data_IF_949156332788
#
_entry.id   IF_949156332788
#
_cell.length_a   1.000
_cell.length_b   1.000
_cell.length_c   1.000
_cell.angle_alpha   90.00
_cell.angle_beta   90.00
_cell.angle_gamma   90.00
#
_symmetry.space_group_name_H-M   'P 1'
#
loop_
_entity.id
_entity.type
_entity.pdbx_description
1 polymer ?
#
# COMPACT_ATOMS: atom_id res chain seq x y z
N UNK A 1 -21.91 19.26 -6.56
CA UNK A 1 -21.73 18.09 -5.95
C UNK A 1 -21.87 17.66 -4.73
N UNK A 2 -22.39 16.16 -4.89
CA UNK A 2 -23.01 16.22 -3.65
C UNK A 2 -22.05 15.79 -2.40
N UNK A 3 -22.07 16.31 -1.40
CA UNK A 3 -20.81 16.04 0.00
C UNK A 3 -21.11 14.70 0.51
N UNK A 4 -21.94 14.40 0.19
CA UNK A 4 -22.01 12.44 0.38
C UNK A 4 -20.87 11.82 -0.26
N UNK A 5 -20.71 12.18 -1.53
CA UNK A 5 -19.80 11.73 -2.11
C UNK A 5 -18.20 11.65 -1.78
N UNK A 6 -18.33 12.35 -0.51
CA UNK A 6 -16.48 12.11 -0.24
C UNK A 6 -16.13 10.93 0.05
N UNK A 7 -16.56 10.18 0.63
CA UNK A 7 -16.01 8.88 0.85
C UNK A 7 -15.82 8.35 -0.36
N UNK A 8 -17.17 8.30 -1.18
CA UNK A 8 -16.68 7.65 -2.29
C UNK A 8 -15.74 8.16 -3.34
N UNK A 9 -15.37 9.33 -3.23
CA UNK A 9 -14.25 9.85 -4.29
C UNK A 9 -12.95 9.88 -3.52
N UNK A 10 -12.83 9.72 -2.05
CA UNK A 10 -11.34 9.21 -1.57
C UNK A 10 -11.48 7.34 -1.93
N UNK A 11 -12.10 6.78 -2.03
CA UNK A 11 -12.47 5.42 -2.45
C UNK A 11 -11.85 5.25 -3.94
N UNK A 12 -12.43 5.88 -5.18
CA UNK A 12 -12.42 6.09 -6.02
C UNK A 12 -10.89 6.17 -6.41
N UNK A 13 -10.20 7.67 -5.81
CA UNK A 13 -8.85 7.43 -5.91
C UNK A 13 -7.86 6.49 -5.23
N UNK A 14 -8.54 5.92 -4.32
CA UNK A 14 -7.74 5.18 -3.89
C UNK A 14 -7.54 3.58 -4.72
N UNK A 15 -8.65 3.08 -5.12
CA UNK A 15 -9.30 2.22 -6.25
C UNK A 15 -8.27 2.32 -7.51
N UNK A 16 -8.34 3.83 -8.13
CA UNK A 16 -7.43 4.19 -8.94
C UNK A 16 -5.70 4.00 -8.87
N UNK A 17 -5.33 4.29 -7.75
CA UNK A 17 -4.04 4.18 -7.69
C UNK A 17 -3.77 2.62 -6.90
N UNK A 18 -4.28 1.64 -6.50
CA UNK A 18 -4.21 0.65 -6.11
C UNK A 18 -3.78 -0.33 -7.47
N UNK A 19 -5.35 0.10 -8.44
CA UNK A 19 -5.31 -0.85 -9.61
C UNK A 19 -3.86 -0.02 -10.57
N UNK A 20 -3.65 0.99 -10.12
CA UNK A 20 -2.20 1.40 -11.21
C UNK A 20 -1.02 0.81 -11.03
N UNK A 21 -0.81 0.74 -9.46
CA UNK A 21 0.67 -0.12 -8.70
C UNK A 21 0.19 -0.95 -9.05
N UNK A 22 -0.59 -1.69 -9.11
CA UNK A 22 -0.68 -3.34 -9.27
C UNK A 22 -0.32 -3.66 -10.80
N UNK A 23 -0.77 -2.70 -11.56
CA UNK A 23 -0.54 -3.00 -13.34
C UNK A 23 1.25 -2.73 -13.19
N UNK A 24 1.59 -1.78 -12.44
CA UNK A 24 2.83 -1.49 -12.62
C UNK A 24 3.90 -2.70 -11.87
N UNK A 25 3.40 -3.04 -11.26
CA UNK A 25 3.88 -4.34 -10.37
C UNK A 25 4.07 -5.90 -11.20
N UNK A 26 3.06 -5.91 -11.80
CA UNK A 26 2.84 -7.24 -13.19
C UNK A 26 3.92 -6.93 -14.31
N UNK A 27 4.57 -5.48 -14.66
CA UNK A 27 5.64 -5.54 -15.62
C UNK A 27 6.51 -5.41 -14.99
N UNK A 28 6.92 -5.26 -13.72
CA UNK A 28 8.33 -5.17 -12.63
C UNK A 28 8.32 -6.84 -12.21
N UNK A 29 7.66 -7.67 -12.05
CA UNK A 29 8.08 -8.47 -11.37
C UNK A 29 8.66 -9.99 -12.62
N UNK A 30 8.04 -9.63 -13.80
CA UNK A 30 8.60 -10.56 -14.95
C UNK A 30 10.22 -9.85 -14.68
N UNK A 31 10.18 -8.55 -14.82
CA UNK A 31 11.89 -8.11 -15.20
C UNK A 31 12.71 -8.52 -14.13
N UNK A 32 12.24 -8.28 -12.60
CA UNK A 32 12.78 -8.83 -11.60
C UNK A 32 13.35 -10.10 -12.13
N UNK A 33 12.54 -11.18 -12.31
CA UNK A 33 12.21 -12.75 -12.38
C UNK A 33 13.64 -12.43 -13.01
N UNK A 34 13.93 -12.32 -14.75
CA UNK A 34 14.57 -12.32 -15.14
C UNK A 34 16.19 -11.67 -14.78
N UNK A 35 16.48 -10.71 -14.03
CA UNK A 35 17.59 -10.09 -13.83
C UNK A 35 18.22 -10.72 -12.63
N UNK A 36 17.21 -11.14 -11.32
CA UNK A 36 17.64 -11.61 -10.21
C UNK A 36 17.61 -13.63 -10.09
N UNK A 37 17.37 -14.01 -11.76
CA UNK A 37 16.98 -15.35 -11.45
C UNK A 37 16.51 -15.71 -10.68
N UNK A 38 15.50 -15.42 -10.18
CA UNK A 38 14.29 -15.91 -8.89
C UNK A 38 13.37 -16.56 -9.93
N UNK A 39 12.96 -17.67 -9.28
CA UNK A 39 11.38 -18.72 -9.67
C UNK A 39 10.42 -17.89 -8.31
N UNK A 40 10.06 -16.77 -9.90
CA UNK A 40 8.55 -16.29 -8.59
C UNK A 40 6.81 -17.21 -9.13
N UNK A 41 7.50 -18.14 -10.22
CA UNK A 41 6.07 -18.67 -10.98
C UNK A 41 5.78 -19.57 -9.39
N UNK A 42 6.75 -20.82 -8.53
CA UNK A 42 6.29 -21.36 -7.92
C UNK A 42 5.79 -20.79 -6.98
N UNK A 43 6.10 -19.67 -6.64
CA UNK A 43 5.74 -18.99 -5.32
C UNK A 43 4.97 -17.65 -5.49
N UNK A 44 3.39 -18.07 -6.99
CA UNK A 44 2.94 -17.11 -7.10
C UNK A 44 1.42 -16.17 -6.69
N UNK A 45 1.16 -17.85 -5.95
CA UNK A 45 -0.23 -17.39 -5.01
C UNK A 45 0.31 -16.53 -3.56
N UNK A 46 1.17 -16.77 -2.67
CA UNK A 46 1.28 -16.35 -1.78
C UNK A 46 2.34 -15.11 -1.95
N UNK A 47 2.82 -15.01 -2.93
CA UNK A 47 3.85 -13.78 -3.44
C UNK A 47 2.68 -12.74 -3.72
N UNK A 48 1.50 -13.22 -4.67
CA UNK A 48 0.49 -11.88 -4.80
C UNK A 48 -0.32 -11.32 -3.71
N UNK A 49 -0.48 -12.68 -2.64
CA UNK A 49 -1.49 -11.99 -1.40
C UNK A 49 -0.65 -10.67 -0.49
N UNK A 50 1.05 -11.37 -0.58
CA UNK A 50 1.65 -10.33 -0.15
C UNK A 50 1.86 -8.41 -0.39
N UNK A 51 2.12 -9.24 -2.19
CA UNK A 51 1.84 -7.60 -2.88
C UNK A 51 0.49 -6.65 -2.66
N UNK A 52 -0.39 -7.44 -2.41
CA UNK A 52 -2.08 -7.18 -2.49
C UNK A 52 -1.83 -6.34 -1.03
N UNK A 53 -1.77 -7.00 -0.40
CA UNK A 53 -1.59 -6.32 1.48
C UNK A 53 -0.43 -5.16 0.92
N UNK A 54 0.60 -5.50 0.91
CA UNK A 54 1.38 -4.16 0.88
C UNK A 54 0.98 -2.90 -0.18
N UNK A 55 0.25 -3.34 -1.16
CA UNK A 55 -0.01 -2.27 -2.14
C UNK A 55 -0.79 -1.87 -1.44
N UNK A 56 -2.02 -2.43 -0.95
CA UNK A 56 -3.08 -1.68 0.18
C UNK A 56 -2.92 -0.87 1.00
N UNK A 57 -2.02 -1.56 1.63
CA UNK A 57 -1.58 0.15 2.97
C UNK A 57 -0.85 1.37 2.08
N UNK A 58 -0.06 1.24 1.64
CA UNK A 58 1.24 2.13 0.74
C UNK A 58 -0.28 2.78 0.05
N UNK A 59 -1.13 2.47 -0.64
CA UNK A 59 -2.05 3.65 -1.67
C UNK A 59 -3.22 3.99 -0.72
N UNK A 60 -3.36 3.50 0.80
CA UNK A 60 -4.19 4.02 1.69
C UNK A 60 -3.88 5.48 2.38
N UNK A 61 -2.21 5.31 2.76
CA UNK A 61 -1.88 6.14 3.55
C UNK A 61 -1.24 7.44 2.82
N UNK A 62 -0.98 6.72 1.22
CA UNK A 62 -0.79 7.74 0.19
C UNK A 62 -1.65 8.90 -0.45
N UNK A 63 -2.80 8.07 -0.33
CA UNK A 63 -3.83 8.60 -0.97
C UNK A 63 -3.80 10.01 -0.02
N UNK A 64 -4.31 9.21 1.32
CA UNK A 64 -4.75 10.19 2.79
C UNK A 64 -4.16 11.60 2.42
N UNK A 65 -2.08 10.94 2.78
CA UNK A 65 -1.36 12.24 2.89
C UNK A 65 -1.45 13.28 1.52
N UNK A 66 -1.68 12.39 0.04
CA UNK A 66 -1.36 13.42 -0.60
C UNK A 66 -2.76 14.31 -0.50
N UNK A 67 -4.06 13.87 -0.71
CA UNK A 67 -5.32 15.00 -0.41
C UNK A 67 -5.18 15.82 0.88
N UNK A 68 -4.98 15.31 1.98
CA UNK A 68 -4.88 16.35 2.97
C UNK A 68 -3.85 17.50 2.54
N UNK A 69 -2.38 17.48 1.95
CA UNK A 69 -1.11 18.28 1.88
C UNK A 69 -1.61 19.12 0.62
N UNK A 70 -3.14 18.76 -0.73
CA UNK A 70 -2.75 18.81 -1.96
C UNK A 70 -2.99 20.43 -2.12
N UNK A 71 -3.36 21.27 -0.39
CA UNK A 71 -3.57 22.93 -0.61
C UNK A 71 -2.33 23.45 -0.13
N UNK A 72 -1.63 22.74 0.16
CA UNK A 72 -0.61 23.16 1.16
C UNK A 72 0.63 23.87 -0.06
N UNK A 73 1.14 24.88 0.11
CA UNK A 73 2.42 25.32 -0.50
C UNK A 73 3.16 24.22 -0.06
N UNK A 74 4.41 24.14 0.96
CA UNK A 74 4.87 23.11 0.94
C UNK A 74 4.54 21.79 0.85
N UNK A 75 3.82 21.30 -0.22
CA UNK A 75 3.33 19.49 -0.55
C UNK A 75 4.71 18.60 -0.76
N UNK A 76 5.39 19.48 -1.97
CA UNK A 76 6.16 18.33 -2.08
C UNK A 76 7.27 18.02 -1.25
N UNK A 77 7.38 19.09 -0.62
CA UNK A 77 8.15 18.60 1.29
C UNK A 77 7.93 17.84 1.92
N UNK A 78 6.88 18.41 2.58
CA UNK A 78 5.48 17.60 3.70
C UNK A 78 5.53 16.37 3.40
N UNK A 79 4.99 16.20 1.63
CA UNK A 79 4.05 15.01 1.57
C UNK A 79 5.25 13.75 2.17
N UNK A 80 6.56 13.77 1.01
CA UNK A 80 7.65 13.07 1.50
C UNK A 80 7.84 12.53 3.14
N UNK A 81 8.05 13.89 3.97
CA UNK A 81 8.23 13.62 5.22
C UNK A 81 7.08 13.20 5.83
N UNK A 82 5.70 13.09 5.98
CA UNK A 82 4.76 12.81 6.31
C UNK A 82 4.35 10.95 6.15
N UNK A 83 4.92 10.90 4.51
CA UNK A 83 4.77 9.92 3.97
C UNK A 83 5.39 8.40 4.88
N UNK A 84 7.11 8.64 4.67
CA UNK A 84 7.87 7.56 4.71
C UNK A 84 8.02 6.89 6.23
N UNK A 85 7.55 8.35 7.25
CA UNK A 85 7.53 6.97 8.40
C UNK A 85 6.66 6.35 8.34
N UNK A 86 5.36 6.25 7.99
CA UNK A 86 3.93 5.84 8.20
C UNK A 86 4.28 4.30 7.04
N UNK A 87 5.07 4.86 6.14
CA UNK A 87 5.22 3.42 5.25
C UNK A 87 6.49 2.83 5.47
N UNK A 88 7.30 2.85 6.33
CA UNK A 88 8.29 2.09 6.73
C UNK A 88 7.76 0.80 7.14
N UNK A 89 7.01 1.12 8.39
CA UNK A 89 6.28 -0.55 8.83
C UNK A 89 6.04 -1.50 7.61
N UNK A 90 4.94 -0.96 6.90
CA UNK A 90 4.53 -2.00 5.30
C UNK A 90 5.97 -1.93 4.74
N UNK A 91 6.42 -1.38 4.41
CA UNK A 91 7.80 -1.67 3.27
C UNK A 91 8.19 -3.06 4.21
N UNK A 92 8.97 -3.12 5.45
CA UNK A 92 9.43 -3.66 6.26
C UNK A 92 8.63 -4.82 6.33
N UNK A 93 7.67 -5.49 6.70
CA UNK A 93 6.71 -6.18 6.38
C UNK A 93 6.80 -6.70 5.28
N UNK A 94 6.30 -6.20 4.44
CA UNK A 94 6.20 -6.70 3.09
C UNK A 94 7.34 -7.66 2.69
N UNK A 95 8.47 -6.71 2.85
CA UNK A 95 10.10 -7.15 2.30
C UNK A 95 10.06 -8.80 3.12
N UNK A 96 10.17 -8.53 4.36
CA UNK A 96 10.46 -9.82 5.12
C UNK A 96 9.56 -11.42 4.84
N UNK A 97 7.98 -10.93 4.66
CA UNK A 97 7.18 -11.36 3.73
C UNK A 97 7.27 -12.10 2.13
N UNK A 98 8.18 -11.15 1.76
CA UNK A 98 8.33 -11.72 0.64
C UNK A 98 9.73 -12.71 0.34
N UNK A 99 10.41 -12.25 1.38
CA UNK A 99 11.61 -13.11 1.45
C UNK A 99 11.08 -14.47 1.86
N UNK A 100 10.59 -14.55 2.95
CA UNK A 100 10.15 -15.80 3.20
C UNK A 100 9.16 -16.75 2.41
N UNK A 101 8.52 -15.81 1.50
CA UNK A 101 7.85 -16.67 0.46
C UNK A 101 8.81 -17.14 -0.89
N UNK A 102 9.97 -16.29 -0.85
CA UNK A 102 10.88 -16.94 -2.07
C UNK A 102 11.81 -17.96 -1.76
N UNK A 103 12.19 -18.27 0.04
CA UNK A 103 12.67 -19.59 0.40
C UNK A 103 11.66 -20.15 0.49
N UNK A 104 10.64 -19.97 0.29
CA UNK A 104 9.54 -21.36 0.03
C UNK A 104 9.11 -21.61 1.91
N UNK A 105 9.32 -20.67 2.61
CA UNK A 105 8.54 -21.01 3.79
C UNK A 105 6.78 -21.39 3.66
N UNK A 106 6.72 -21.91 4.45
CA UNK A 106 4.98 -21.83 4.77
C UNK A 106 4.58 -20.82 5.14
N UNK A 107 2.83 -20.45 4.81
CA UNK A 107 2.53 -18.97 5.45
C UNK A 107 2.12 -18.79 6.54
N UNK A 108 2.07 -19.96 7.22
CA UNK A 108 1.81 -19.88 8.96
C UNK A 108 3.09 -19.23 9.63
N UNK A 109 4.48 -19.24 8.97
CA UNK A 109 5.67 -18.59 9.15
C UNK A 109 6.01 -16.96 8.84
N UNK A 110 4.86 -16.47 8.51
CA UNK A 110 4.63 -15.46 7.47
C UNK A 110 3.70 -14.35 8.79
N UNK A 111 3.22 -14.84 9.51
CA UNK A 111 1.49 -14.93 10.49
C UNK A 111 2.02 -13.57 10.96
N UNK A 112 3.22 -13.40 11.78
CA UNK A 112 3.97 -12.29 12.97
C UNK A 112 3.51 -10.83 11.58
N UNK A 113 4.46 -11.27 10.65
CA UNK A 113 4.41 -9.83 9.39
C UNK A 113 3.40 -9.44 8.68
N UNK A 114 2.25 -10.59 8.99
CA UNK A 114 1.47 -10.39 8.33
C UNK A 114 0.13 -9.74 8.89
N UNK A 115 0.18 -9.96 10.14
CA UNK A 115 -0.60 -9.38 11.26
C UNK A 115 -0.19 -8.15 11.65
N UNK A 116 0.94 -7.39 11.36
CA UNK A 116 1.74 -6.67 11.76
C UNK A 116 1.12 -5.60 10.42
N UNK A 117 1.20 -5.84 9.19
CA UNK A 117 1.04 -5.49 7.97
C UNK A 117 -0.62 -4.92 7.53
N UNK A 118 -1.11 -6.05 8.20
CA UNK A 118 -2.42 -5.98 8.59
C UNK A 118 -3.11 -5.02 9.32
N UNK A 119 -2.90 -5.25 10.56
CA UNK A 119 -3.08 -4.11 11.44
C UNK A 119 -3.06 -2.60 11.06
N UNK A 120 -1.68 -2.29 10.13
CA UNK A 120 -1.30 -1.14 9.87
C UNK A 120 -1.61 -1.03 8.88
N UNK A 121 -2.63 -1.67 7.82
CA UNK A 121 -3.53 -1.64 6.58
C UNK A 121 -4.99 -1.43 7.62
N UNK A 122 -5.68 -1.91 8.33
CA UNK A 122 -7.04 -1.66 9.12
C UNK A 122 -6.40 -0.31 9.30
N UNK A 123 -5.96 0.24 10.51
CA UNK A 123 -5.52 1.08 11.27
C UNK A 123 -5.07 2.68 10.23
N UNK A 124 -4.65 2.32 8.83
CA UNK A 124 -4.62 3.54 7.96
C UNK A 124 -5.87 3.59 7.45
N UNK A 125 -7.18 2.40 7.25
CA UNK A 125 -7.66 2.76 6.54
C UNK A 125 -8.94 3.38 7.46
N UNK A 126 -9.04 3.03 8.71
CA UNK A 126 -10.07 3.63 9.58
C UNK A 126 -9.49 5.27 10.11
N UNK A 127 -8.64 5.53 9.87
CA UNK A 127 -7.77 7.22 9.58
C UNK A 127 -8.07 7.51 9.03
N UNK A 128 -8.48 7.11 7.47
CA UNK A 128 -8.72 7.88 6.29
C UNK A 128 -9.97 8.07 6.42
N UNK A 129 -10.94 6.86 6.92
CA UNK A 129 -12.05 7.31 6.29
C UNK A 129 -13.02 8.13 7.42
N UNK A 130 -11.83 8.57 9.35
CA UNK A 130 -12.47 9.33 10.17
C UNK A 130 -12.04 10.67 9.33
N UNK A 131 -10.94 11.20 8.95
CA UNK A 131 -10.23 12.55 8.22
C UNK A 131 -11.10 12.72 7.52
N UNK A 132 -11.26 12.16 6.50
CA UNK A 132 -12.26 12.35 5.05
C UNK A 132 -12.71 13.33 4.74
N UNK A 133 -13.67 13.24 5.89
CA UNK A 133 -14.34 14.89 5.62
C UNK A 133 -13.52 16.35 5.95
N UNK A 134 -12.58 16.17 6.84
CA UNK A 134 -11.75 17.38 6.92
C UNK A 134 -11.01 17.11 5.95
N UNK A 135 -10.55 16.52 5.19
CA UNK A 135 -9.88 16.39 3.80
C UNK A 135 -10.21 16.93 3.15
N UNK A 136 -11.58 16.85 2.57
CA UNK A 136 -12.15 16.74 1.20
C UNK A 136 -12.93 18.27 1.40
N UNK A 137 -13.44 18.21 2.50
CA UNK A 137 -14.17 20.01 3.12
C UNK A 137 -14.02 20.76 2.18
N UNK A 138 -12.42 20.71 2.64
CA UNK A 138 -11.58 22.23 2.02
C UNK A 138 -10.70 21.55 0.68
#
# INVERSE_FOLDING_TARGET
>A
FAPVDRTALYFGKLISNFVFLLIMEAFILPIFMIFFNVDLISHLLPLMYVIFVGTLGFCTIGTLLSSLSANLKTRDIMLPILLYPLIIPIIIGSVRMTGQVLAGEPLSNMANWMNLVLCFDVIYIAVSIMMIDFVLEE
#
